data_IF_813744718720
#
_entry.id   IF_813744718720
#
_cell.length_a   1.000
_cell.length_b   1.000
_cell.length_c   1.000
_cell.angle_alpha   90.00
_cell.angle_beta   90.00
_cell.angle_gamma   90.00
#
_symmetry.space_group_name_H-M   'P 1'
#
loop_
_entity.id
_entity.type
_entity.pdbx_description
1 polymer ?
#
# COMPACT_ATOMS: atom_id res chain seq x y z
N UNK A 1 -4.84 28.59 -19.69
CA UNK A 1 -5.60 28.32 -18.83
C UNK A 1 -5.27 26.42 -18.75
N UNK A 2 -5.13 26.19 -17.74
CA UNK A 2 -4.80 24.90 -17.66
C UNK A 2 -6.46 23.91 -17.51
N UNK A 3 -6.41 23.02 -18.73
CA UNK A 3 -7.76 22.57 -19.36
C UNK A 3 -7.98 21.52 -18.30
N UNK A 4 -8.54 21.27 -17.23
CA UNK A 4 -9.09 20.36 -15.93
C UNK A 4 -9.40 19.10 -17.07
N UNK A 5 -8.44 18.50 -17.19
CA UNK A 5 -8.80 17.40 -17.99
C UNK A 5 -9.70 16.27 -17.62
N UNK A 6 -10.50 15.49 -18.55
CA UNK A 6 -11.65 14.41 -17.61
C UNK A 6 -11.00 13.59 -16.58
N UNK A 7 -11.36 13.09 -15.63
CA UNK A 7 -11.35 11.68 -15.09
C UNK A 7 -12.12 10.35 -15.72
N UNK A 8 -10.99 10.05 -16.11
CA UNK A 8 -10.78 8.61 -17.26
C UNK A 8 -10.73 7.35 -16.11
N UNK A 9 -11.31 7.29 -14.49
CA UNK A 9 -11.64 6.42 -13.97
C UNK A 9 -13.00 5.41 -14.18
N UNK A 10 -12.17 4.19 -14.50
CA UNK A 10 -13.52 3.14 -14.93
C UNK A 10 -13.77 1.89 -13.52
N UNK A 11 -13.05 2.15 -12.83
CA UNK A 11 -13.06 1.64 -11.56
C UNK A 11 -13.17 -0.21 -11.57
N UNK A 12 -13.98 -1.32 -11.27
CA UNK A 12 -13.71 -2.69 -12.14
C UNK A 12 -14.39 -2.65 -13.32
N UNK A 13 -14.63 -2.04 -13.90
CA UNK A 13 -15.36 -1.44 -15.81
C UNK A 13 -13.94 -1.63 -16.63
N UNK A 14 -13.73 -2.86 -17.63
CA UNK A 14 -13.14 -1.93 -18.83
C UNK A 14 -13.40 -0.88 -18.92
N UNK A 15 -12.33 0.19 -19.31
CA UNK A 15 -12.63 1.53 -20.35
C UNK A 15 -13.37 0.90 -21.49
N UNK A 16 -14.15 1.30 -21.79
CA UNK A 16 -14.78 1.16 -23.15
C UNK A 16 -13.41 1.16 -24.10
N UNK A 17 -13.19 -0.30 -24.98
CA UNK A 17 -12.37 0.56 -26.00
C UNK A 17 -12.42 1.74 -26.89
N UNK A 18 -11.69 2.55 -26.55
CA UNK A 18 -12.28 4.09 -27.68
C UNK A 18 -11.94 3.72 -28.55
N UNK A 19 -13.24 4.02 -29.56
CA UNK A 19 -12.53 4.05 -30.98
C UNK A 19 -11.19 4.47 -31.08
N UNK A 20 -10.83 4.35 -32.08
CA UNK A 20 -9.01 4.72 -32.43
C UNK A 20 -8.99 6.28 -32.26
N UNK A 21 -8.10 6.47 -31.27
CA UNK A 21 -8.39 8.19 -30.14
C UNK A 21 -8.56 8.96 -31.67
N UNK A 22 -9.36 10.22 -31.67
CA UNK A 22 -9.82 10.91 -33.12
C UNK A 22 -9.00 11.98 -33.28
N UNK A 23 -7.75 11.86 -32.23
CA UNK A 23 -6.84 13.18 -31.68
C UNK A 23 -5.56 12.26 -32.12
N UNK A 24 -5.39 11.66 -32.87
CA UNK A 24 -4.02 10.94 -32.96
C UNK A 24 -3.14 12.10 -32.83
N UNK A 25 -2.46 11.88 -31.47
CA UNK A 25 -1.31 12.59 -30.76
C UNK A 25 -0.08 12.81 -31.79
N UNK A 26 -0.31 14.12 -32.41
CA UNK A 26 0.68 14.76 -33.59
C UNK A 26 2.17 13.66 -33.49
N UNK A 27 2.23 12.87 -34.42
CA UNK A 27 3.38 12.57 -34.29
C UNK A 27 5.00 12.92 -33.74
N UNK A 28 4.79 14.47 -34.28
CA UNK A 28 5.46 15.51 -33.41
C UNK A 28 6.02 15.78 -32.02
N UNK A 29 4.66 15.50 -31.51
CA UNK A 29 4.81 15.49 -30.18
C UNK A 29 5.26 14.17 -28.83
N UNK A 30 5.45 13.31 -29.84
CA UNK A 30 5.64 11.81 -29.38
C UNK A 30 7.08 12.10 -28.97
N UNK A 31 7.90 12.40 -29.75
CA UNK A 31 9.63 12.87 -29.55
C UNK A 31 9.91 13.93 -28.19
N UNK A 32 8.92 14.78 -27.95
CA UNK A 32 8.82 15.34 -27.01
C UNK A 32 8.11 15.40 -25.55
N UNK A 33 7.37 14.02 -25.42
CA UNK A 33 6.67 14.01 -24.46
C UNK A 33 7.77 14.19 -23.09
N UNK A 34 7.60 15.03 -22.33
CA UNK A 34 8.50 14.71 -21.15
C UNK A 34 8.18 13.53 -20.22
N UNK A 35 9.03 13.20 -19.11
CA UNK A 35 9.03 11.94 -18.64
C UNK A 35 7.58 12.74 -17.06
N UNK A 36 6.84 11.87 -17.40
CA UNK A 36 6.06 12.20 -16.00
C UNK A 36 7.08 12.60 -14.76
N UNK A 37 6.50 13.68 -14.01
CA UNK A 37 7.20 14.44 -12.94
C UNK A 37 5.88 13.97 -11.60
N UNK A 38 6.12 13.01 -10.76
CA UNK A 38 5.80 13.03 -9.64
C UNK A 38 5.35 14.44 -8.95
N UNK A 39 3.73 14.54 -9.36
CA UNK A 39 3.36 15.60 -8.16
C UNK A 39 2.10 15.05 -6.64
N UNK A 40 1.56 14.28 -7.16
CA UNK A 40 0.59 13.31 -6.00
C UNK A 40 0.42 12.20 -6.92
N UNK A 41 -0.31 11.41 -5.66
CA UNK A 41 -0.77 10.18 -6.19
C UNK A 41 -2.24 10.23 -7.23
N UNK A 42 -2.41 10.97 -6.82
CA UNK A 42 -3.78 11.50 -7.83
C UNK A 42 -3.29 11.60 -9.24
N UNK A 43 -2.14 12.43 -9.37
CA UNK A 43 -1.76 13.13 -10.64
C UNK A 43 -1.15 11.79 -11.41
N UNK A 44 -0.48 11.10 -10.72
CA UNK A 44 -0.14 9.49 -10.78
C UNK A 44 -1.35 8.45 -11.26
N UNK A 45 -2.22 8.21 -10.82
CA UNK A 45 -2.84 7.90 -10.90
C UNK A 45 -4.08 7.75 -12.64
N UNK A 46 -3.82 9.16 -12.60
CA UNK A 46 -4.92 9.57 -13.70
C UNK A 46 -4.16 10.02 -14.72
N UNK A 47 -2.68 10.18 -14.68
CA UNK A 47 -1.69 10.01 -15.85
C UNK A 47 -1.73 8.18 -16.46
N UNK A 48 -1.58 7.18 -15.05
CA UNK A 48 -1.57 5.74 -15.53
C UNK A 48 -3.13 5.62 -16.37
N UNK A 49 -4.42 5.64 -15.77
CA UNK A 49 -5.95 5.24 -16.68
C UNK A 49 -5.40 6.30 -18.29
N UNK A 50 -4.97 7.02 -18.33
CA UNK A 50 -4.70 8.04 -19.52
C UNK A 50 -3.96 7.32 -20.34
N UNK A 51 -2.93 6.70 -20.06
CA UNK A 51 -1.94 5.81 -20.60
C UNK A 51 -2.36 4.72 -20.98
N UNK A 52 -3.46 4.32 -20.21
CA UNK A 52 -4.19 2.85 -20.70
C UNK A 52 -5.49 2.90 -21.55
N UNK A 53 -5.97 4.24 -21.31
CA UNK A 53 -7.30 4.33 -22.05
C UNK A 53 -7.17 4.98 -23.56
N UNK A 54 -6.17 5.28 -23.59
CA UNK A 54 -6.04 6.40 -25.30
C UNK A 54 -4.72 5.69 -25.94
N UNK A 55 -3.90 5.37 -25.28
CA UNK A 55 -2.64 4.81 -26.37
C UNK A 55 -2.70 3.42 -26.78
N UNK A 56 -2.37 3.08 -28.22
CA UNK A 56 -2.78 2.13 -28.79
C UNK A 56 -0.95 1.31 -28.22
N UNK A 57 -1.08 0.16 -27.93
CA UNK A 57 -0.10 -0.54 -27.58
C UNK A 57 1.27 -0.66 -28.42
N UNK A 58 2.70 0.07 -28.02
CA UNK A 58 3.56 0.49 -28.42
C UNK A 58 4.90 0.00 -28.29
N UNK A 59 5.77 0.01 -28.33
CA UNK A 59 7.14 0.14 -27.66
C UNK A 59 7.47 1.35 -26.86
N UNK A 60 6.77 2.39 -27.30
CA UNK A 60 7.21 3.75 -26.82
C UNK A 60 5.90 3.68 -25.92
N UNK A 61 4.82 3.26 -25.92
CA UNK A 61 3.80 3.34 -24.72
C UNK A 61 4.26 2.46 -23.90
N UNK A 62 4.91 1.24 -23.83
CA UNK A 62 5.35 0.42 -23.12
C UNK A 62 6.04 1.00 -22.09
N UNK A 63 7.34 1.62 -22.26
CA UNK A 63 8.68 2.67 -22.11
C UNK A 63 7.97 3.81 -21.42
N UNK A 64 6.82 4.38 -21.58
CA UNK A 64 6.52 5.47 -20.75
C UNK A 64 5.12 4.72 -19.82
N UNK A 65 4.41 3.85 -20.00
CA UNK A 65 4.20 3.25 -18.64
C UNK A 65 5.08 3.02 -17.95
N UNK A 66 6.27 1.88 -18.32
CA UNK A 66 7.17 1.37 -16.95
C UNK A 66 7.53 2.90 -16.56
N UNK A 67 8.12 3.75 -17.23
CA UNK A 67 8.78 4.99 -16.43
C UNK A 67 8.02 5.20 -15.61
N UNK A 68 6.60 6.20 -15.27
CA UNK A 68 5.50 6.63 -15.38
C UNK A 68 5.23 5.44 -13.91
N UNK A 69 5.23 4.20 -13.79
CA UNK A 69 4.86 2.83 -12.84
C UNK A 69 6.29 3.28 -12.30
N UNK A 70 7.06 3.44 -12.02
CA UNK A 70 8.53 3.33 -11.65
C UNK A 70 8.53 4.35 -10.69
N UNK A 71 7.94 5.37 -10.93
CA UNK A 71 7.76 6.59 -9.67
C UNK A 71 6.40 6.66 -8.87
N UNK A 72 6.27 4.85 -8.85
CA UNK A 72 5.51 4.56 -7.37
C UNK A 72 6.28 3.96 -6.66
N UNK A 73 6.68 4.72 -5.44
CA UNK A 73 7.27 4.41 -4.62
C UNK A 73 6.56 4.12 -3.20
N UNK A 74 7.47 3.56 -2.16
CA UNK A 74 6.96 3.36 -0.91
C UNK A 74 6.73 4.39 -0.06
N UNK A 75 7.75 5.68 -0.02
CA UNK A 75 7.62 6.84 0.32
C UNK A 75 6.64 7.35 0.11
N UNK A 76 6.10 7.80 -1.61
CA UNK A 76 4.94 8.19 -2.18
C UNK A 76 3.72 7.88 -1.78
N UNK A 77 3.55 6.49 -1.40
CA UNK A 77 2.38 6.17 -0.97
C UNK A 77 1.98 6.51 0.71
N UNK A 78 3.17 6.24 1.12
CA UNK A 78 3.19 6.94 2.45
C UNK A 78 2.44 8.17 2.41
N UNK A 79 3.16 9.03 1.84
CA UNK A 79 3.07 10.72 1.89
C UNK A 79 1.40 11.13 1.56
N UNK A 80 0.72 10.02 0.54
CA UNK A 80 -0.77 9.88 0.45
C UNK A 80 -1.64 10.00 1.27
N UNK A 81 -2.91 11.31 1.36
CA UNK A 81 -3.59 11.81 2.41
C UNK A 81 -5.16 11.31 2.14
N UNK A 82 -5.19 10.81 0.79
CA UNK A 82 -6.45 11.06 0.05
C UNK A 82 -6.70 8.97 0.03
N UNK A 83 -7.77 8.87 0.90
CA UNK A 83 -8.45 7.08 0.58
C UNK A 83 -8.49 6.84 -0.75
N UNK A 84 -9.19 7.58 -1.47
CA UNK A 84 -9.53 7.33 -3.17
C UNK A 84 -8.74 7.03 -3.66
N UNK A 85 -7.61 7.57 -3.95
CA UNK A 85 -6.35 7.78 -4.96
C UNK A 85 -5.46 6.26 -4.52
N UNK A 86 -5.47 6.37 -3.08
CA UNK A 86 -4.55 5.03 -2.74
C UNK A 86 -5.78 3.68 -3.26
N UNK A 87 -7.18 3.63 -2.97
CA UNK A 87 -8.34 3.06 -3.80
C UNK A 87 -8.06 2.78 -5.06
N UNK A 88 -7.88 3.18 -5.91
CA UNK A 88 -7.69 3.33 -7.55
C UNK A 88 -6.10 2.73 -7.72
N UNK A 89 -4.74 3.09 -7.00
CA UNK A 89 -3.73 2.71 -7.31
C UNK A 89 -3.74 1.33 -6.67
N UNK A 90 -4.62 0.76 -5.55
CA UNK A 90 -4.74 -0.67 -5.12
C UNK A 90 -5.50 -1.43 -6.33
N UNK A 91 -6.44 -0.96 -7.03
CA UNK A 91 -7.31 -1.89 -7.95
C UNK A 91 -6.20 -2.37 -9.33
N UNK A 92 -5.44 -1.05 -9.72
CA UNK A 92 -4.61 -0.91 -10.78
C UNK A 92 -3.44 -2.00 -10.17
N UNK A 93 -3.00 -2.32 -9.17
CA UNK A 93 -1.98 -3.29 -8.80
C UNK A 93 -2.40 -4.64 -8.33
N UNK A 94 -3.44 -4.33 -8.50
CA UNK A 94 -4.57 -5.82 -8.68
C UNK A 94 -4.54 -6.53 -9.93
N UNK A 95 -4.96 -5.65 -10.44
CA UNK A 95 -5.30 -5.82 -11.80
C UNK A 95 -4.81 -6.07 -12.99
N UNK A 96 -3.07 -5.40 -12.66
CA UNK A 96 -2.28 -5.79 -13.26
C UNK A 96 -1.59 -7.06 -14.15
N UNK A 97 -2.18 -8.09 -13.97
CA UNK A 97 -2.25 -9.62 -14.82
C UNK A 97 -3.41 -9.81 -15.55
N UNK A 98 -4.58 -8.67 -15.39
CA UNK A 98 -5.35 -9.05 -16.09
C UNK A 98 -5.47 -8.98 -17.79
N UNK A 99 -4.56 -8.25 -18.10
CA UNK A 99 -4.32 -7.93 -19.62
C UNK A 99 -4.89 -7.01 -20.39
N UNK A 100 -5.81 -6.12 -19.42
CA UNK A 100 -5.88 -4.65 -20.21
C UNK A 100 -5.01 -3.86 -19.68
N UNK A 101 -4.42 -3.67 -18.54
CA UNK A 101 -3.31 -2.46 -17.93
C UNK A 101 -1.82 -3.07 -18.78
N UNK A 102 -1.73 -2.73 -20.41
CA UNK A 102 -0.86 -3.28 -20.69
C UNK A 102 0.85 -2.53 -20.46
N UNK A 103 1.53 -3.76 -19.89
CA UNK A 103 2.88 -3.20 -19.82
C UNK A 103 3.23 -3.12 -18.10
N UNK A 104 2.12 -2.81 -17.31
CA UNK A 104 1.98 -3.05 -15.92
C UNK A 104 2.51 -4.31 -15.39
N UNK A 105 2.57 -5.31 -15.82
CA UNK A 105 2.49 -6.89 -14.70
C UNK A 105 4.32 -6.34 -15.22
N UNK A 106 4.54 -6.19 -16.23
CA UNK A 106 5.87 -5.87 -16.76
C UNK A 106 6.69 -4.54 -15.57
N UNK A 107 6.11 -3.77 -15.39
CA UNK A 107 7.19 -2.51 -14.66
C UNK A 107 7.44 -3.22 -13.28
N UNK A 108 6.59 -4.34 -12.62
CA UNK A 108 7.19 -4.87 -11.24
C UNK A 108 7.09 -5.87 -11.46
N UNK A 109 8.74 -6.81 -10.57
CA UNK A 109 8.07 -7.88 -9.98
C UNK A 109 7.50 -8.27 -8.77
N UNK A 110 7.17 -9.74 -8.77
CA UNK A 110 5.94 -10.09 -8.00
C UNK A 110 6.37 -9.67 -6.77
N UNK A 111 7.58 -9.75 -6.54
CA UNK A 111 8.10 -9.56 -5.13
C UNK A 111 7.65 -7.16 -5.07
N UNK A 112 8.17 -6.93 -5.89
CA UNK A 112 7.70 -5.27 -5.56
C UNK A 112 6.47 -4.89 -5.47
N UNK A 113 5.48 -5.70 -6.64
CA UNK A 113 4.48 -5.49 -6.72
C UNK A 113 3.83 -5.99 -5.22
N UNK A 114 4.23 -6.97 -4.95
CA UNK A 114 3.58 -7.18 -3.14
C UNK A 114 4.08 -6.39 -2.16
N UNK A 115 5.05 -5.56 -2.10
CA UNK A 115 5.45 -4.83 -1.02
C UNK A 115 5.00 -3.53 -1.31
N UNK A 116 4.19 -3.34 -2.56
CA UNK A 116 3.66 -1.94 -2.85
C UNK A 116 2.02 -2.19 -2.35
N UNK A 117 1.11 -3.10 -2.93
CA UNK A 117 0.15 -3.42 -2.37
C UNK A 117 0.16 -3.89 -0.77
N UNK A 118 1.17 -4.04 -0.45
CA UNK A 118 0.57 -4.31 1.46
C UNK A 118 0.71 -2.69 2.07
N UNK A 119 2.18 -2.01 1.29
CA UNK A 119 2.13 -0.52 1.72
C UNK A 119 0.83 0.76 1.45
N UNK A 120 0.32 0.25 0.56
CA UNK A 120 -0.72 0.58 -0.01
C UNK A 120 -2.12 0.20 1.12
N UNK A 121 -2.42 -0.41 1.08
CA UNK A 121 -3.22 -1.14 2.20
C UNK A 121 -3.47 -0.69 3.68
N UNK A 122 -1.69 -1.23 3.94
CA UNK A 122 -1.57 0.02 5.39
C UNK A 122 -1.81 1.30 5.36
N UNK A 123 -1.58 2.09 4.25
CA UNK A 123 -1.75 3.32 4.28
C UNK A 123 -3.45 3.64 4.19
N UNK A 124 -3.85 2.69 3.19
CA UNK A 124 -5.67 3.30 3.86
C UNK A 124 -6.07 2.78 5.01
N UNK A 125 -5.49 1.92 5.24
CA UNK A 125 -6.27 0.81 7.22
C UNK A 125 -5.81 2.31 8.41
N UNK A 126 -4.52 2.97 7.83
CA UNK A 126 -3.83 4.20 8.74
C UNK A 126 -4.82 5.38 8.33
N UNK A 127 -5.26 5.68 6.95
CA UNK A 127 -6.11 6.61 6.74
C UNK A 127 -7.56 5.99 7.48
N UNK A 128 -8.14 5.37 7.41
CA UNK A 128 -9.66 4.63 8.38
C UNK A 128 -9.28 4.95 9.42
N UNK A 129 -8.43 4.67 10.56
CA UNK A 129 -8.72 5.03 11.76
C UNK A 129 -8.36 6.54 11.93
N UNK A 130 -7.72 7.35 11.30
CA UNK A 130 -7.61 8.77 11.73
C UNK A 130 -6.11 9.05 11.79
N UNK A 131 -5.24 7.94 11.72
CA UNK A 131 -3.82 7.90 11.52
C UNK A 131 -2.87 8.21 10.53
N UNK A 132 -2.12 9.11 10.77
CA UNK A 132 -0.87 9.60 9.55
C UNK A 132 0.34 8.59 9.55
N UNK A 133 0.46 8.09 10.80
CA UNK A 133 2.02 7.20 11.03
C UNK A 133 1.20 6.17 11.66
N UNK A 134 2.38 5.21 11.63
CA UNK A 134 2.25 3.46 12.24
C UNK A 134 2.81 4.04 13.58
N UNK A 135 2.07 3.43 14.29
CA UNK A 135 2.16 2.89 15.74
C UNK A 135 3.55 2.95 16.01
N UNK A 136 4.85 3.39 16.31
CA UNK A 136 5.96 2.64 16.76
C UNK A 136 5.80 1.31 17.35
N UNK A 137 6.31 0.47 17.05
CA UNK A 137 6.46 -0.96 17.57
C UNK A 137 7.05 -0.77 18.88
N UNK A 138 6.22 -0.99 19.98
CA UNK A 138 6.68 -0.82 21.70
C UNK A 138 7.82 -1.83 21.31
N UNK A 139 8.66 -1.48 23.14
CA UNK A 139 9.20 -2.87 22.90
C UNK A 139 8.60 -4.73 23.07
N UNK A 140 9.43 -5.09 22.44
CA UNK A 140 9.26 -6.67 22.73
C UNK A 140 8.55 -6.94 23.63
N UNK A 141 7.32 -7.51 23.77
CA UNK A 141 6.44 -8.35 25.01
C UNK A 141 7.19 -8.50 26.11
N UNK A 142 7.50 -8.20 27.11
CA UNK A 142 8.08 -9.00 28.07
C UNK A 142 7.44 -9.30 29.51
N UNK A 143 7.38 -10.32 29.60
CA UNK A 143 6.61 -10.53 30.58
C UNK A 143 7.29 -10.79 31.98
N UNK A 144 8.62 -10.40 32.24
CA UNK A 144 9.18 -9.91 33.21
C UNK A 144 9.31 -8.52 33.50
N UNK A 145 8.78 -7.93 32.90
CA UNK A 145 8.76 -6.33 32.86
C UNK A 145 7.29 -5.71 33.71
N UNK A 146 6.31 -6.44 33.22
CA UNK A 146 5.06 -5.98 33.64
C UNK A 146 4.81 -6.03 35.34
N UNK A 147 3.90 -5.36 35.66
CA UNK A 147 3.12 -5.47 36.66
C UNK A 147 2.46 -6.70 37.01
N UNK A 148 2.08 -7.21 38.36
CA UNK A 148 1.39 -8.14 38.88
C UNK A 148 -0.04 -7.81 38.39
N UNK A 149 -0.48 -7.37 38.54
CA UNK A 149 -1.98 -6.76 38.16
C UNK A 149 -2.50 -6.73 36.71
N UNK A 150 -1.32 -6.04 35.59
CA UNK A 150 -1.28 -6.51 34.31
C UNK A 150 -1.31 -8.38 34.13
N UNK A 151 -0.40 -8.51 34.90
CA UNK A 151 -0.13 -10.27 34.70
C UNK A 151 -1.37 -10.57 34.76
N UNK A 152 -1.72 -10.92 35.87
CA UNK A 152 -3.14 -11.60 35.99
C UNK A 152 -4.41 -11.37 35.04
N UNK A 153 -4.62 -9.95 34.52
CA UNK A 153 -5.57 -9.56 33.93
C UNK A 153 -5.59 -10.25 32.19
N UNK A 154 -4.33 -9.98 31.76
CA UNK A 154 -3.87 -10.78 30.32
C UNK A 154 -3.95 -12.62 30.57
N UNK A 155 -3.68 -12.79 31.73
CA UNK A 155 -3.66 -14.26 32.01
C UNK A 155 -5.01 -14.70 31.41
N UNK A 156 -6.39 -14.11 32.07
CA UNK A 156 -7.42 -14.13 31.88
C UNK A 156 -8.17 -13.24 30.89
N UNK A 157 -7.52 -12.57 29.96
CA UNK A 157 -8.69 -12.55 28.89
C UNK A 157 -7.45 -12.27 27.50
N UNK A 158 -6.18 -13.14 27.56
CA UNK A 158 -5.72 -12.90 25.82
C UNK A 158 -5.56 -14.62 25.78
N UNK A 159 -6.10 -14.63 24.05
CA UNK A 159 -6.59 -15.40 22.94
C UNK A 159 -5.10 -16.07 22.73
N UNK A 160 -4.08 -15.94 22.45
CA UNK A 160 -3.22 -16.79 21.99
C UNK A 160 -2.09 -17.25 23.02
N UNK A 161 -2.38 -18.73 22.59
CA UNK A 161 -1.94 -20.08 23.65
C UNK A 161 -0.12 -19.73 24.34
N UNK A 162 0.29 -19.64 23.02
CA UNK A 162 1.53 -19.15 23.61
C UNK A 162 2.00 -18.02 23.99
N UNK A 163 1.76 -17.12 23.89
CA UNK A 163 1.57 -15.82 25.07
C UNK A 163 1.16 -16.29 26.79
N UNK A 164 -0.19 -16.87 26.61
CA UNK A 164 -0.83 -17.42 28.02
C UNK A 164 0.40 -18.32 28.54
N UNK A 165 1.21 -19.32 28.01
CA UNK A 165 2.26 -20.09 28.11
C UNK A 165 3.06 -18.93 28.92
N UNK A 166 3.80 -18.23 28.18
CA UNK A 166 5.07 -17.56 28.85
C UNK A 166 4.33 -17.09 30.22
N UNK A 167 2.81 -16.20 30.13
CA UNK A 167 2.72 -15.50 31.34
C UNK A 167 2.29 -16.45 32.59
N UNK A 168 2.00 -17.61 32.45
CA UNK A 168 1.96 -18.09 33.62
C UNK A 168 3.06 -18.96 34.14
N UNK A 169 3.84 -18.97 33.04
CA UNK A 169 5.75 -19.47 33.33
C UNK A 169 6.19 -18.41 34.86
N UNK A 170 5.74 -16.83 34.14
CA UNK A 170 5.91 -16.00 34.59
C UNK A 170 5.33 -15.94 36.16
N UNK A 171 4.23 -15.87 35.72
CA UNK A 171 3.66 -16.21 37.43
C UNK A 171 3.93 -17.07 38.21
N UNK A 172 4.03 -18.26 37.57
CA UNK A 172 4.91 -19.13 38.37
C UNK A 172 6.47 -19.00 39.29
N UNK A 173 6.89 -18.30 38.34
CA UNK A 173 8.53 -17.92 38.73
C UNK A 173 8.02 -16.80 39.80
N UNK A 174 7.79 -15.65 39.43
CA UNK A 174 7.17 -14.61 40.96
C UNK A 174 6.45 -15.13 41.66
N UNK A 175 5.71 -16.29 42.42
CA UNK A 175 5.48 -16.99 42.97
C UNK A 175 6.30 -17.96 43.98
N UNK A 176 6.99 -18.56 43.07
CA UNK A 176 7.89 -19.21 43.90
C UNK A 176 9.04 -18.57 44.59
N UNK A 177 9.94 -17.34 43.88
CA UNK A 177 10.25 -16.19 44.98
C UNK A 177 9.83 -15.49 45.85
N UNK A 178 8.36 -15.49 45.63
CA UNK A 178 7.66 -14.92 47.16
C UNK A 178 7.50 -15.94 48.13
N UNK A 179 7.66 -16.92 47.79
CA UNK A 179 7.47 -18.38 48.99
C UNK A 179 8.80 -18.66 49.04
N UNK A 180 9.92 -18.33 48.55
CA UNK A 180 11.44 -18.35 49.44
C UNK A 180 11.52 -17.38 49.92
N UNK A 181 11.09 -16.12 49.62
CA UNK A 181 11.66 -14.92 50.59
C UNK A 181 11.05 -14.78 51.89
N UNK A 182 9.06 -15.50 52.07
CA UNK A 182 8.55 -15.57 53.38
C UNK A 182 9.08 -17.27 54.11
N UNK A 183 10.31 -17.14 54.34
CA UNK A 183 10.99 -18.20 55.42
C UNK A 183 11.82 -17.59 56.20
N UNK A 184 12.28 -16.42 56.08
CA UNK A 184 13.23 -16.02 57.38
C UNK A 184 12.34 -15.35 58.54
#
# INVERSE_FOLDING_TARGET
MSVRQPDLFYGDRQPPRSPRPERAYRPEERGKAKAFAWESMGAWVRHMHRLFAIESPSSDHYARTRATARCLTVERIRECRHDDDLARCEAMLVEARSGWLYGLDRAFTRAERGTLLVEVRNRRCLLAIGRMTAKPKGPRFDPTRMPDAVLLRLIQTHTDARVLKALRAERQRRGAVASHNGKL
#
